data_IF_573968593151
#
_entry.id   IF_573968593151
#
_cell.length_a   1.000
_cell.length_b   1.000
_cell.length_c   1.000
_cell.angle_alpha   90.00
_cell.angle_beta   90.00
_cell.angle_gamma   90.00
#
_symmetry.space_group_name_H-M   'P 1'
#
loop_
_entity.id
_entity.type
_entity.pdbx_description
1 polymer ?
#
# COMPACT_ATOMS: atom_id res chain seq x y z
N UNK A 1 20.71 4.75 12.88
CA UNK A 1 20.35 5.18 11.93
C UNK A 1 19.03 6.23 12.01
N UNK A 2 18.90 7.49 11.26
CA UNK A 2 17.58 8.30 11.59
C UNK A 2 16.70 7.80 10.88
N UNK A 3 15.44 7.66 11.16
CA UNK A 3 14.16 7.31 10.54
C UNK A 3 13.81 8.61 9.51
N UNK A 4 13.75 8.41 7.88
CA UNK A 4 13.36 9.28 7.22
C UNK A 4 11.63 9.10 6.48
N UNK A 5 10.79 10.08 7.30
CA UNK A 5 9.32 10.18 6.80
C UNK A 5 9.60 11.03 5.32
N UNK A 6 8.59 10.92 4.77
CA UNK A 6 8.17 11.40 3.82
C UNK A 6 6.61 11.29 4.01
N UNK A 7 6.25 13.06 3.43
CA UNK A 7 4.93 12.62 2.92
C UNK A 7 4.38 12.84 1.85
N UNK A 8 3.52 12.08 1.60
CA UNK A 8 3.41 11.41 0.34
C UNK A 8 1.47 11.90 0.51
N UNK A 9 0.97 12.97 -0.13
CA UNK A 9 -0.35 13.45 -0.31
C UNK A 9 -1.31 13.71 0.73
N UNK A 10 -0.23 14.21 2.12
CA UNK A 10 -0.93 14.01 3.22
C UNK A 10 -1.01 12.38 3.77
N UNK A 11 -0.54 11.80 3.64
CA UNK A 11 0.05 10.35 4.49
C UNK A 11 1.57 10.51 4.60
N UNK A 12 1.79 10.05 6.14
CA UNK A 12 3.52 10.16 6.35
C UNK A 12 3.83 9.05 6.17
N UNK A 13 4.56 8.38 5.32
CA UNK A 13 5.59 7.09 5.33
C UNK A 13 7.02 6.92 5.60
N UNK A 14 7.16 6.31 6.41
CA UNK A 14 8.55 5.72 6.64
C UNK A 14 9.34 5.23 5.13
N UNK A 15 10.63 5.49 4.94
CA UNK A 15 11.25 5.82 3.65
C UNK A 15 11.97 4.30 4.73
N UNK A 16 12.45 3.30 3.69
CA UNK A 16 13.52 2.21 4.12
C UNK A 16 14.31 1.70 2.66
N UNK A 17 14.56 2.80 2.14
CA UNK A 17 15.61 2.81 1.47
C UNK A 17 15.21 1.86 -0.19
N UNK A 18 16.69 1.63 -0.72
CA UNK A 18 16.27 0.43 -2.27
C UNK A 18 15.73 -1.22 -1.11
N UNK A 19 15.08 -1.47 -1.69
CA UNK A 19 15.28 -3.06 -1.86
C UNK A 19 14.56 -3.58 -2.73
N UNK A 20 15.03 -4.76 -2.80
CA UNK A 20 14.71 -6.24 -3.98
C UNK A 20 13.54 -6.67 -3.60
N UNK A 21 12.56 -6.28 -3.56
CA UNK A 21 11.01 -6.97 -3.18
C UNK A 21 9.88 -6.77 -4.56
N UNK A 22 9.45 -7.86 -4.43
CA UNK A 22 8.47 -7.98 -5.17
C UNK A 22 6.74 -8.10 -3.84
N UNK A 23 6.04 -7.22 -4.08
CA UNK A 23 4.95 -7.14 -3.52
C UNK A 23 3.65 -8.39 -3.57
N UNK A 24 3.54 -9.58 -3.11
CA UNK A 24 2.65 -10.33 -3.46
C UNK A 24 1.55 -10.40 -2.52
N UNK A 25 0.23 -9.91 -2.89
CA UNK A 25 -1.60 -9.28 -2.40
C UNK A 25 -1.75 -11.14 -2.42
N UNK A 26 -1.84 -11.29 -1.33
CA UNK A 26 -2.85 -12.78 -1.30
C UNK A 26 -4.40 -12.31 -1.77
N UNK A 27 -5.06 -11.47 -1.35
CA UNK A 27 -6.13 -11.26 -2.25
C UNK A 27 -5.93 -9.59 -2.63
N UNK A 28 -6.53 -9.95 -4.06
CA UNK A 28 -7.28 -8.77 -4.50
C UNK A 28 -7.65 -7.76 -4.47
N UNK A 29 -8.59 -8.10 -3.51
CA UNK A 29 -9.50 -6.91 -3.03
C UNK A 29 -10.07 -7.24 -1.75
N UNK A 30 -10.94 -6.50 -0.62
CA UNK A 30 -11.02 -6.78 0.43
C UNK A 30 -12.15 -7.73 0.67
N UNK A 31 -12.49 -7.70 -0.61
CA UNK A 31 -14.44 -9.07 -0.64
C UNK A 31 -13.45 -10.05 -0.82
N UNK A 32 -12.30 -10.90 -1.48
CA UNK A 32 -11.36 -11.97 -1.73
C UNK A 32 -10.99 -12.06 -0.03
N UNK A 33 -10.35 -11.20 0.55
CA UNK A 33 -10.01 -11.02 1.67
C UNK A 33 -11.31 -11.45 3.00
N UNK A 34 -12.17 -10.76 2.64
CA UNK A 34 -13.40 -11.21 3.88
C UNK A 34 -14.61 -11.42 2.89
N UNK A 35 -15.32 -12.60 3.33
CA UNK A 35 -16.66 -13.02 2.64
C UNK A 35 -17.77 -12.27 2.39
N UNK A 36 -17.43 -11.29 4.02
CA UNK A 36 -18.31 -10.35 4.25
C UNK A 36 -17.60 -9.01 5.53
N UNK A 37 -16.76 -8.19 4.37
CA UNK A 37 -16.50 -7.02 4.96
C UNK A 37 -17.13 -5.85 5.62
N UNK A 38 -17.07 -5.67 7.06
CA UNK A 38 -17.82 -4.57 7.71
C UNK A 38 -17.91 -3.07 6.62
N UNK A 39 -18.17 -2.40 6.97
CA UNK A 39 -18.50 -1.22 5.80
C UNK A 39 -17.12 -0.20 6.35
N UNK A 40 -16.61 -0.66 7.83
CA UNK A 40 -15.71 0.04 8.29
C UNK A 40 -14.22 -0.18 6.94
N UNK A 41 -13.80 -1.69 7.28
CA UNK A 41 -12.60 -2.15 6.29
C UNK A 41 -13.09 -1.89 5.15
N UNK A 42 -14.17 -1.99 4.21
CA UNK A 42 -14.05 -1.38 2.85
C UNK A 42 -13.56 -0.20 2.62
N UNK A 43 -14.36 1.15 3.57
CA UNK A 43 -14.08 2.16 3.32
C UNK A 43 -12.40 2.68 3.49
N UNK A 44 -11.51 1.61 4.38
CA UNK A 44 -10.30 1.85 4.85
C UNK A 44 -9.52 1.47 3.13
N UNK A 45 -10.39 0.25 3.03
CA UNK A 45 -9.31 -0.26 1.76
C UNK A 45 -10.06 0.91 0.58
N UNK A 46 -10.76 1.48 0.31
CA UNK A 46 -11.58 2.26 -0.78
C UNK A 46 -10.16 3.69 -0.44
N UNK A 47 -9.98 4.31 0.56
CA UNK A 47 -9.37 5.18 0.87
C UNK A 47 -7.83 5.17 0.74
N UNK A 48 -7.75 4.01 0.79
CA UNK A 48 -5.52 3.30 0.24
C UNK A 48 -6.20 3.35 -1.19
N UNK A 49 -6.84 2.60 -2.19
CA UNK A 49 -6.98 2.63 -3.18
C UNK A 49 -7.03 3.93 -4.29
N UNK A 50 -7.70 5.31 -3.26
CA UNK A 50 -7.56 6.43 -4.12
C UNK A 50 -6.41 6.69 -3.93
N UNK A 51 -5.73 6.76 -2.64
CA UNK A 51 -4.24 7.27 -2.65
C UNK A 51 -3.06 6.91 -3.24
N UNK A 52 -3.34 5.68 -3.68
CA UNK A 52 -2.43 4.98 -4.82
C UNK A 52 -3.02 5.50 -5.89
N UNK A 53 -4.07 6.17 -6.85
CA UNK A 53 -4.37 6.62 -8.06
C UNK A 53 -4.08 7.86 -7.76
N UNK A 54 -4.12 8.77 -6.73
CA UNK A 54 -3.20 9.96 -7.05
C UNK A 54 -1.42 9.90 -7.02
N UNK A 55 -0.79 9.15 -6.19
CA UNK A 55 0.63 8.46 -6.09
C UNK A 55 1.04 8.04 -7.39
N UNK A 56 0.01 7.48 -7.94
CA UNK A 56 0.72 6.65 -9.25
C UNK A 56 0.56 7.39 -10.63
N UNK A 57 2.00 7.26 -11.45
CA UNK A 57 1.49 8.30 -12.56
C UNK A 57 0.81 7.56 -13.70
N UNK A 58 0.00 8.21 -13.90
CA UNK A 58 -1.25 8.26 -14.91
C UNK A 58 -1.95 6.28 -14.56
N UNK A 59 -1.96 6.54 -13.78
CA UNK A 59 -2.94 5.13 -13.24
C UNK A 59 -2.22 3.95 -13.25
N UNK A 60 -0.87 4.01 -13.63
CA UNK A 60 0.31 2.22 -12.91
C UNK A 60 0.12 1.93 -11.85
N UNK A 61 -0.91 1.37 -10.91
CA UNK A 61 -0.90 0.84 -9.85
C UNK A 61 -0.43 -0.76 -10.70
N UNK A 62 0.54 -1.03 -10.10
CA UNK A 62 1.26 -2.69 -10.90
C UNK A 62 0.34 -3.71 -10.26
N UNK A 63 0.30 -3.84 -8.71
CA UNK A 63 -0.42 -4.72 -7.82
C UNK A 63 -0.52 -3.94 -6.50
N UNK A 64 -1.94 -4.17 -6.07
CA UNK A 64 -2.62 -3.68 -4.51
C UNK A 64 -3.19 -4.73 -4.25
N UNK A 65 -3.51 -5.16 -3.15
CA UNK A 65 -3.85 -6.18 -1.98
C UNK A 65 -4.09 -6.02 -0.84
N UNK A 66 -4.58 -7.28 -0.55
CA UNK A 66 -4.48 -7.92 1.03
C UNK A 66 -3.30 -8.66 1.26
N UNK A 67 -2.08 -8.43 2.16
CA UNK A 67 -1.40 -9.52 2.33
C UNK A 67 -1.15 -10.39 3.58
N UNK A 68 -2.27 -10.17 4.59
CA UNK A 68 -2.62 -10.32 5.73
C UNK A 68 -4.18 -9.88 6.38
N UNK A 69 -4.75 -10.68 7.07
CA UNK A 69 -5.78 -10.34 7.50
C UNK A 69 -6.20 -10.94 9.52
N UNK A 70 -6.79 -10.56 9.88
CA UNK A 70 -7.79 -10.96 10.96
C UNK A 70 -8.91 -10.96 11.23
N UNK A 71 -9.45 -11.13 12.34
CA UNK A 71 -11.15 -10.36 12.56
C UNK A 71 -11.02 -9.14 12.39
N UNK A 72 -10.07 -8.28 12.92
CA UNK A 72 -10.36 -6.74 13.18
C UNK A 72 -9.10 -5.87 12.24
N UNK A 73 -8.09 -6.93 11.65
CA UNK A 73 -6.94 -5.94 10.56
C UNK A 73 -6.77 -6.85 10.04
N UNK A 74 -6.36 -5.80 8.40
CA UNK A 74 -5.76 -6.30 7.38
C UNK A 74 -4.08 -5.25 6.90
N UNK A 75 -3.83 -6.11 6.60
CA UNK A 75 -2.43 -5.26 5.93
C UNK A 75 -2.52 -5.55 4.36
N UNK A 76 -2.39 -4.01 3.82
CA UNK A 76 -2.58 -3.84 2.39
C UNK A 76 -0.86 -3.54 1.61
N UNK A 77 -0.83 -4.59 1.03
CA UNK A 77 0.88 -4.07 0.01
C UNK A 77 0.54 -3.94 -1.80
N UNK A 78 1.62 -3.68 -2.01
CA UNK A 78 1.45 -3.05 -3.55
C UNK A 78 2.60 -3.02 -3.89
N UNK A 79 2.77 -2.48 -5.23
CA UNK A 79 3.64 -1.67 -5.83
C UNK A 79 2.74 -0.69 -7.32
N UNK A 80 3.61 0.59 -6.79
CA UNK A 80 3.19 1.70 -7.76
C UNK A 80 4.30 2.30 -8.67
N UNK A 81 4.12 2.62 -9.80
CA UNK A 81 4.90 3.53 -10.67
C UNK A 81 4.95 5.19 -9.97
N UNK A 82 5.52 5.54 -9.48
CA UNK A 82 5.65 7.32 -8.86
C UNK A 82 5.60 8.11 -10.20
N UNK A 83 5.43 9.14 -10.58
CA UNK A 83 5.15 10.00 -11.30
C UNK A 83 6.20 10.28 -11.59
N UNK A 84 7.64 9.91 -10.59
CA UNK A 84 8.83 10.23 -11.36
C UNK A 84 9.53 9.13 -12.01
N UNK A 85 8.77 7.94 -12.38
CA UNK A 85 9.26 6.96 -13.18
C UNK A 85 9.86 5.82 -12.42
N UNK A 86 9.39 5.87 -11.07
CA UNK A 86 10.23 5.31 -10.22
C UNK A 86 9.00 3.87 -9.95
N UNK A 87 9.44 3.07 -9.47
CA UNK A 87 9.13 2.02 -9.30
C UNK A 87 9.31 1.40 -7.63
N UNK A 88 7.90 1.61 -6.25
CA UNK A 88 7.66 2.03 -5.46
C UNK A 88 7.40 0.55 -4.61
N UNK A 89 7.13 0.18 -3.99
CA UNK A 89 6.52 -0.93 -2.86
C UNK A 89 6.23 0.18 -1.84
N UNK A 90 4.99 -0.83 -0.97
CA UNK A 90 4.47 -0.01 -0.22
C UNK A 90 3.86 -1.22 0.80
N UNK A 91 3.76 -1.01 2.23
CA UNK A 91 3.68 -1.82 3.08
C UNK A 91 2.75 -0.99 4.60
N UNK A 92 1.02 -1.08 4.30
CA UNK A 92 0.39 -0.55 5.39
C UNK A 92 -0.53 -1.44 6.19
N UNK A 93 0.14 -0.72 7.22
CA UNK A 93 -1.04 -1.78 8.00
C UNK A 93 -1.80 -0.85 9.37
N UNK A 94 -2.12 -0.77 10.44
CA UNK A 94 -3.22 -0.16 11.28
C UNK A 94 -2.19 0.75 12.02
N UNK A 95 -0.79 0.32 12.05
CA UNK A 95 0.27 1.08 12.84
C UNK A 95 1.66 1.64 12.09
N UNK A 96 1.51 1.54 10.78
CA UNK A 96 2.82 1.82 9.65
C UNK A 96 2.06 1.81 8.45
N UNK A 97 2.96 2.81 7.75
CA UNK A 97 2.73 3.02 6.11
C UNK A 97 4.46 3.35 6.48
N UNK A 98 4.81 2.21 5.26
CA UNK A 98 6.31 2.03 5.02
C UNK A 98 5.93 2.32 3.25
N UNK A 99 7.26 2.40 3.03
CA UNK A 99 7.64 2.43 1.57
C UNK A 99 9.46 2.54 0.53
N UNK A 100 9.38 1.53 -0.27
CA UNK A 100 10.90 1.50 -0.63
C UNK A 100 10.90 1.58 -2.35
N UNK A 101 11.73 1.98 -2.61
CA UNK A 101 12.62 1.71 -3.51
C UNK A 101 12.55 0.96 -4.35
N UNK A 102 12.56 0.55 -5.01
CA UNK A 102 12.19 -1.03 -5.83
C UNK A 102 13.76 -1.45 -6.75
N UNK A 103 14.28 -1.93 -7.08
CA UNK A 103 15.98 -1.77 -7.95
C UNK A 103 15.62 -2.89 -9.03
#
# INVERSE_FOLDING_TARGET
MKKQYVDLWGKNFLYLGEKDYKPHPKYDTIFEAYGRPSNTKIKIWESWLEWCRVVASDGNIICMGVASRNCNFFTIEGTIYACSGELYGFHITATRQEYWLIN
#
